data_IF_819529787891
#
_entry.id   IF_819529787891
#
_cell.length_a   1.000
_cell.length_b   1.000
_cell.length_c   1.000
_cell.angle_alpha   90.00
_cell.angle_beta   90.00
_cell.angle_gamma   90.00
#
_symmetry.space_group_name_H-M   'P 1'
#
loop_
_entity.id
_entity.type
_entity.pdbx_description
1 polymer ?
#
# COMPACT_ATOMS: atom_id res chain seq x y z
N UNK A 1 23.67 0.50 -20.46
CA UNK A 1 23.31 0.85 -18.98
C UNK A 1 21.99 1.92 -19.40
N UNK A 2 21.18 0.79 -19.25
CA UNK A 2 19.09 0.84 -19.40
C UNK A 2 18.41 1.75 -18.26
N UNK A 3 17.89 2.23 -18.79
CA UNK A 3 16.73 3.21 -17.88
C UNK A 3 15.93 2.51 -16.87
N UNK A 4 16.60 1.09 -16.35
CA UNK A 4 15.65 0.67 -15.37
C UNK A 4 16.66 0.43 -14.31
N UNK A 5 17.87 1.09 -13.98
CA UNK A 5 18.89 1.05 -12.90
C UNK A 5 18.32 2.36 -12.18
N UNK A 6 17.40 2.96 -12.14
CA UNK A 6 17.31 4.47 -11.63
C UNK A 6 16.13 4.39 -10.59
N UNK A 7 15.24 3.03 -10.48
CA UNK A 7 13.81 3.43 -10.03
C UNK A 7 14.25 2.22 -8.60
N UNK A 8 15.30 2.13 -7.96
CA UNK A 8 15.43 2.06 -6.41
C UNK A 8 14.81 2.85 -5.29
N UNK A 9 13.59 2.43 -4.93
CA UNK A 9 12.72 3.55 -4.13
C UNK A 9 13.96 3.67 -2.93
N UNK A 10 14.12 5.25 -3.15
CA UNK A 10 15.09 5.54 -2.09
C UNK A 10 13.67 5.66 -0.74
N UNK A 11 14.13 4.60 0.20
CA UNK A 11 13.02 4.38 1.22
C UNK A 11 14.29 5.05 2.50
N UNK A 12 13.62 6.35 2.93
CA UNK A 12 14.46 7.36 3.37
C UNK A 12 14.17 6.35 4.89
N UNK A 13 15.39 6.12 5.07
CA UNK A 13 15.61 5.18 6.48
C UNK A 13 16.24 5.65 7.08
N UNK A 14 15.70 6.39 8.44
CA UNK A 14 15.61 6.69 9.77
C UNK A 14 16.62 5.75 10.95
N UNK A 15 17.66 6.41 10.57
CA UNK A 15 18.69 5.79 11.77
C UNK A 15 18.16 6.19 12.79
N UNK A 16 17.82 5.12 13.74
CA UNK A 16 17.86 4.94 15.40
C UNK A 16 19.11 4.74 16.03
N UNK A 17 19.75 5.51 17.37
CA UNK A 17 20.47 4.98 17.50
C UNK A 17 20.35 4.29 19.28
N UNK A 18 20.74 2.76 19.13
CA UNK A 18 20.29 2.00 19.94
C UNK A 18 21.30 1.89 21.52
N UNK A 19 22.45 1.45 21.25
CA UNK A 19 23.44 1.64 22.23
C UNK A 19 24.37 1.57 21.65
N UNK A 20 26.24 1.72 22.80
CA UNK A 20 27.31 1.33 22.25
C UNK A 20 27.70 0.32 21.95
N UNK A 21 28.86 0.63 21.09
CA UNK A 21 29.36 -0.80 20.24
C UNK A 21 29.81 -1.64 21.70
N UNK A 22 30.60 -0.85 22.87
CA UNK A 22 30.69 -1.49 23.67
C UNK A 22 30.24 -2.52 24.69
N UNK A 23 28.43 -1.84 24.74
CA UNK A 23 27.62 -2.69 25.63
C UNK A 23 27.19 -4.01 25.09
N UNK A 24 27.49 -4.57 23.68
CA UNK A 24 27.47 -5.57 23.10
C UNK A 24 28.58 -6.98 23.34
N UNK A 25 28.17 -7.77 24.35
CA UNK A 25 28.92 -9.13 23.90
C UNK A 25 29.12 -10.07 23.00
N UNK A 26 30.81 -10.17 22.54
CA UNK A 26 30.35 -11.22 21.43
C UNK A 26 29.65 -12.53 21.69
N UNK A 27 28.77 -13.09 20.62
CA UNK A 27 28.44 -14.41 20.60
C UNK A 27 27.32 -14.15 21.57
N UNK A 28 26.65 -13.03 22.40
CA UNK A 28 25.68 -12.84 23.41
C UNK A 28 24.52 -12.12 22.67
N UNK A 29 23.45 -12.28 22.84
CA UNK A 29 22.39 -11.20 22.04
C UNK A 29 22.31 -10.66 23.53
N UNK A 30 21.62 -9.26 23.35
CA UNK A 30 20.85 -8.13 23.88
C UNK A 30 19.52 -7.36 23.48
N UNK A 31 18.40 -7.86 24.14
CA UNK A 31 16.77 -7.29 23.84
C UNK A 31 17.02 -5.75 23.82
N UNK A 32 16.89 -4.74 22.72
CA UNK A 32 16.43 -3.95 22.78
C UNK A 32 14.96 -2.98 22.34
N UNK A 33 14.91 -2.13 22.32
CA UNK A 33 13.40 -2.07 22.39
C UNK A 33 13.45 -0.19 21.41
N UNK A 34 13.38 -0.63 19.89
CA UNK A 34 13.60 0.37 19.38
C UNK A 34 11.83 0.74 18.46
N UNK A 35 11.89 1.69 18.08
CA UNK A 35 9.64 2.39 18.21
C UNK A 35 8.82 1.46 19.09
N UNK A 36 9.62 0.89 19.91
CA UNK A 36 8.25 -0.12 20.33
C UNK A 36 8.40 -1.78 19.73
N UNK A 37 9.33 -1.58 19.18
CA UNK A 37 9.73 -2.82 18.29
C UNK A 37 10.67 -3.74 19.17
N UNK A 38 10.55 -4.72 19.47
CA UNK A 38 11.43 -5.83 20.50
C UNK A 38 12.59 -6.21 19.56
N UNK A 39 13.64 -6.07 19.71
CA UNK A 39 14.68 -6.75 18.63
C UNK A 39 16.09 -6.86 19.15
N UNK A 40 16.86 -8.11 18.86
CA UNK A 40 17.77 -8.89 19.53
C UNK A 40 18.75 -8.51 18.54
N UNK A 41 19.77 -7.63 19.50
CA UNK A 41 20.72 -7.46 18.97
C UNK A 41 22.11 -8.70 19.04
N UNK A 42 22.75 -8.75 17.83
CA UNK A 42 23.94 -9.66 18.08
C UNK A 42 25.02 -8.90 17.64
N UNK A 43 26.54 -9.08 18.13
CA UNK A 43 28.13 -8.27 18.16
C UNK A 43 28.08 -9.94 18.05
N UNK A 44 28.73 -9.85 16.10
CA UNK A 44 29.63 -11.22 15.68
C UNK A 44 31.33 -11.09 15.87
N UNK A 45 32.02 -12.34 15.79
CA UNK A 45 33.38 -12.29 16.20
C UNK A 45 34.29 -11.02 15.17
N UNK A 46 33.67 -10.91 14.06
CA UNK A 46 34.35 -10.07 13.02
C UNK A 46 34.19 -8.48 13.31
N UNK A 47 33.49 -8.74 14.43
CA UNK A 47 32.88 -7.04 14.55
C UNK A 47 31.75 -6.18 14.03
N UNK A 48 31.20 -7.36 12.90
CA UNK A 48 29.54 -7.12 12.67
C UNK A 48 28.47 -7.22 13.78
N UNK A 49 27.65 -6.25 13.71
CA UNK A 49 26.49 -6.34 14.17
C UNK A 49 25.27 -6.61 13.59
N UNK A 50 24.39 -7.85 14.15
CA UNK A 50 23.13 -8.02 13.04
C UNK A 50 21.74 -7.74 14.10
N UNK A 51 20.58 -7.32 13.71
CA UNK A 51 19.49 -6.93 14.57
C UNK A 51 18.41 -7.64 13.94
N UNK A 52 17.86 -8.83 14.53
CA UNK A 52 16.38 -9.30 13.94
C UNK A 52 15.53 -8.54 15.48
N UNK A 53 14.44 -9.80 14.92
CA UNK A 53 13.03 -9.85 16.00
C UNK A 53 13.29 -10.48 17.19
N UNK A 54 13.00 -9.59 18.16
CA UNK A 54 13.37 -10.75 20.07
C UNK A 54 11.99 -11.40 19.41
N UNK A 55 11.35 -11.72 19.02
CA UNK A 55 9.90 -12.59 19.27
C UNK A 55 10.09 -13.89 17.98
N UNK A 56 10.00 -14.91 18.83
CA UNK A 56 9.80 -16.38 18.12
C UNK A 56 9.01 -16.46 16.96
N UNK A 57 9.69 -16.70 15.87
CA UNK A 57 8.22 -16.62 15.01
C UNK A 57 7.18 -18.10 14.59
N UNK A 58 7.64 -18.79 15.86
CA UNK A 58 6.41 -20.03 16.05
C UNK A 58 5.75 -19.62 16.85
N UNK A 59 6.08 -19.16 17.98
CA UNK A 59 5.26 -18.83 19.26
C UNK A 59 5.13 -17.30 19.50
N UNK A 60 5.35 -16.70 19.23
CA UNK A 60 5.32 -15.34 19.52
C UNK A 60 6.34 -14.73 20.93
N UNK A 61 6.73 -15.56 21.19
CA UNK A 61 7.26 -14.75 22.44
C UNK A 61 8.53 -14.16 22.46
N UNK A 62 9.45 -12.98 23.20
CA UNK A 62 9.80 -12.17 23.07
C UNK A 62 11.50 -12.89 24.07
N UNK A 63 12.00 -13.56 23.14
CA UNK A 63 12.94 -14.87 23.45
C UNK A 63 14.42 -14.42 22.72
N UNK A 64 14.51 -14.62 21.58
CA UNK A 64 15.82 -14.74 20.85
C UNK A 64 16.72 -13.96 20.85
N UNK A 65 16.83 -13.02 21.60
CA UNK A 65 18.19 -12.70 22.29
C UNK A 65 18.98 -13.44 23.56
N UNK A 66 18.17 -14.37 23.74
CA UNK A 66 18.61 -15.41 24.62
C UNK A 66 19.01 -16.85 23.93
N UNK A 67 18.81 -17.05 22.63
CA UNK A 67 19.06 -17.94 21.56
C UNK A 67 20.79 -18.26 21.95
N UNK A 68 21.38 -18.99 20.90
CA UNK A 68 22.34 -19.64 20.70
C UNK A 68 22.94 -19.17 19.36
N UNK A 69 24.50 -18.38 19.50
CA UNK A 69 24.55 -17.77 18.36
C UNK A 69 25.65 -18.76 17.94
N UNK A 70 25.71 -18.76 16.73
CA UNK A 70 26.00 -20.31 15.92
C UNK A 70 26.40 -19.78 14.79
N UNK A 71 26.84 -20.95 13.43
CA UNK A 71 26.99 -20.57 12.06
C UNK A 71 26.67 -22.11 11.39
N UNK A 72 26.42 -21.58 9.97
CA UNK A 72 26.26 -22.72 9.19
C UNK A 72 27.02 -22.72 7.56
N UNK A 73 27.48 -23.42 7.46
CA UNK A 73 27.91 -23.05 5.96
C UNK A 73 26.79 -23.84 4.84
N UNK A 74 26.44 -22.97 4.15
CA UNK A 74 25.33 -22.85 2.85
C UNK A 74 26.18 -22.29 1.64
N UNK A 75 26.01 -22.75 0.71
CA UNK A 75 26.44 -22.91 -1.01
C UNK A 75 28.40 -22.51 -0.95
N UNK A 76 28.62 -23.00 0.32
CA UNK A 76 30.60 -22.78 0.46
C UNK A 76 30.64 -21.53 1.33
N UNK A 77 29.44 -20.86 1.90
CA UNK A 77 29.93 -19.82 2.58
C UNK A 77 29.34 -19.58 4.21
N UNK A 78 30.01 -19.07 5.25
CA UNK A 78 29.61 -19.44 6.56
C UNK A 78 28.72 -18.26 6.68
N UNK A 79 27.77 -18.51 6.95
CA UNK A 79 26.48 -18.15 7.28
C UNK A 79 26.48 -18.08 9.11
N UNK A 80 25.82 -16.80 9.51
CA UNK A 80 25.82 -16.49 11.22
C UNK A 80 24.21 -16.70 11.27
N UNK A 81 24.24 -17.42 12.31
CA UNK A 81 22.83 -17.81 12.86
C UNK A 81 22.93 -17.67 13.98
N UNK A 82 21.27 -17.68 14.22
CA UNK A 82 20.49 -17.87 15.79
C UNK A 82 20.27 -19.03 16.27
N UNK A 83 20.07 -20.22 17.09
CA UNK A 83 18.66 -20.81 17.75
C UNK A 83 18.09 -20.41 18.39
N UNK A 84 16.69 -20.49 18.05
CA UNK A 84 15.86 -20.40 19.12
C UNK A 84 15.83 -20.92 20.58
N UNK A 85 15.42 -20.55 21.67
CA UNK A 85 15.90 -21.10 23.09
C UNK A 85 14.59 -22.34 23.43
N UNK A 86 13.42 -21.82 22.39
CA UNK A 86 12.39 -22.36 22.49
C UNK A 86 12.14 -24.00 22.17
N UNK A 87 12.34 -23.29 20.49
CA UNK A 87 12.33 -25.15 19.84
C UNK A 87 13.53 -25.61 18.86
N UNK A 88 14.31 -24.84 19.03
CA UNK A 88 16.06 -24.72 18.56
C UNK A 88 16.22 -24.89 17.14
N UNK A 89 15.00 -24.02 16.49
CA UNK A 89 14.71 -23.37 15.32
C UNK A 89 15.74 -22.69 15.20
N UNK A 90 16.45 -23.25 13.74
CA UNK A 90 17.55 -22.24 13.71
C UNK A 90 17.68 -21.27 12.29
N UNK A 91 17.83 -19.91 12.68
CA UNK A 91 17.36 -18.62 11.62
C UNK A 91 18.89 -18.13 11.18
N UNK A 92 18.95 -17.33 9.83
CA UNK A 92 19.86 -17.38 9.26
C UNK A 92 19.94 -15.43 9.56
N UNK A 93 20.95 -14.99 10.20
CA UNK A 93 21.12 -13.59 11.00
C UNK A 93 20.77 -12.42 9.67
N UNK A 94 21.22 -13.02 8.40
CA UNK A 94 21.67 -11.97 7.42
C UNK A 94 20.00 -12.06 6.92
N UNK A 95 19.65 -12.92 6.41
CA UNK A 95 18.22 -13.22 5.69
C UNK A 95 16.98 -13.19 6.42
N UNK A 96 16.90 -13.82 7.87
CA UNK A 96 16.12 -14.24 8.07
C UNK A 96 14.96 -15.71 7.84
N UNK A 97 15.88 -16.12 7.32
CA UNK A 97 15.47 -17.82 6.86
C UNK A 97 15.72 -18.87 7.95
N UNK A 98 14.52 -19.41 8.52
CA UNK A 98 14.52 -20.57 9.00
C UNK A 98 15.05 -22.03 8.23
N UNK A 99 16.01 -22.71 8.85
CA UNK A 99 16.83 -23.87 7.92
C UNK A 99 16.31 -24.95 8.67
N UNK A 100 15.25 -24.91 9.89
CA UNK A 100 15.21 -26.09 10.22
C UNK A 100 13.65 -25.93 9.48
N UNK A 101 12.74 -25.14 9.40
CA UNK A 101 11.42 -25.39 8.82
C UNK A 101 10.99 -23.44 8.18
N UNK A 102 11.16 -24.18 6.65
CA UNK A 102 11.12 -23.56 5.73
C UNK A 102 9.66 -22.33 5.87
N UNK A 103 8.67 -23.22 6.47
CA UNK A 103 7.53 -21.92 6.41
C UNK A 103 7.69 -21.19 7.68
N UNK A 104 8.98 -20.49 8.33
CA UNK A 104 9.01 -19.91 9.23
C UNK A 104 9.80 -18.53 8.81
N UNK A 105 9.93 -17.47 9.33
CA UNK A 105 10.86 -16.30 9.06
C UNK A 105 11.34 -15.15 9.91
N UNK A 106 12.13 -15.31 10.83
CA UNK A 106 12.69 -14.27 10.97
C UNK A 106 12.71 -12.90 10.62
N UNK A 107 12.28 -11.83 10.67
CA UNK A 107 12.52 -10.39 10.87
C UNK A 107 13.42 -10.17 11.16
N UNK A 108 14.35 -9.35 9.62
CA UNK A 108 15.76 -8.60 10.32
C UNK A 108 15.90 -7.03 9.66
N UNK A 109 16.98 -6.62 10.58
CA UNK A 109 16.87 -4.86 10.85
C UNK A 109 18.42 -4.48 9.92
N UNK A 110 18.32 -3.63 9.44
CA UNK A 110 19.98 -3.04 8.93
C UNK A 110 20.25 -2.44 9.98
N UNK A 111 21.87 -3.07 10.23
CA UNK A 111 22.27 -1.95 11.41
C UNK A 111 23.73 -1.44 10.74
N UNK A 112 24.01 -0.54 11.45
CA UNK A 112 25.24 0.20 11.27
C UNK A 112 26.13 0.87 12.51
N UNK A 113 27.41 0.80 12.25
CA UNK A 113 27.98 1.42 13.38
C UNK A 113 28.44 2.27 13.04
N UNK A 114 28.55 3.84 13.65
CA UNK A 114 28.40 5.47 13.98
C UNK A 114 28.81 5.59 15.33
N UNK A 115 30.36 6.57 15.03
CA UNK A 115 30.82 7.34 15.79
C UNK A 115 30.66 5.95 17.46
N UNK A 116 31.40 4.77 17.19
CA UNK A 116 31.20 3.80 18.40
C UNK A 116 29.91 3.68 18.78
N UNK A 117 28.97 4.05 17.92
CA UNK A 117 27.26 3.59 18.37
C UNK A 117 27.16 2.55 17.59
N UNK A 118 26.02 1.65 17.77
CA UNK A 118 25.15 1.14 17.33
C UNK A 118 23.75 1.85 16.36
N UNK A 119 23.37 1.98 15.54
CA UNK A 119 22.13 2.49 14.79
C UNK A 119 21.44 1.64 13.83
N UNK A 120 20.32 1.33 14.03
CA UNK A 120 19.04 0.36 13.27
C UNK A 120 18.04 0.82 12.79
N UNK A 121 18.22 0.57 11.61
CA UNK A 121 17.16 1.27 10.64
C UNK A 121 15.61 1.06 11.10
N UNK A 122 15.04 2.39 11.11
CA UNK A 122 13.51 2.17 11.11
C UNK A 122 12.81 1.74 10.15
N UNK A 123 12.03 1.23 10.06
CA UNK A 123 11.39 1.38 8.49
C UNK A 123 9.63 1.98 8.57
N UNK A 124 9.65 2.82 7.90
CA UNK A 124 8.69 3.73 7.52
C UNK A 124 7.43 2.68 7.58
N UNK A 125 6.47 3.07 8.23
CA UNK A 125 5.35 2.28 7.95
C UNK A 125 4.26 2.93 6.87
N UNK A 126 3.98 1.90 5.37
CA UNK A 126 3.04 2.22 4.73
C UNK A 126 1.67 2.26 5.53
N UNK A 127 0.62 3.31 5.65
CA UNK A 127 -0.87 2.87 5.96
C UNK A 127 -1.85 3.09 5.05
N UNK A 128 -2.37 2.24 4.32
CA UNK A 128 -3.15 2.47 2.85
C UNK A 128 -4.61 2.76 3.46
N UNK A 129 -4.88 4.15 3.24
CA UNK A 129 -6.24 4.49 4.14
C UNK A 129 -7.22 4.49 2.47
N UNK A 130 -8.04 3.59 2.73
CA UNK A 130 -9.62 3.82 2.26
C UNK A 130 -10.91 4.73 2.66
N UNK A 131 -11.94 4.98 1.74
CA UNK A 131 -12.86 5.66 2.19
C UNK A 131 -13.71 4.33 3.58
N UNK A 132 -13.63 3.04 3.20
CA UNK A 132 -14.51 2.19 3.57
C UNK A 132 -15.79 2.63 3.33
N UNK A 133 -16.28 1.22 3.36
CA UNK A 133 -17.51 0.50 3.14
C UNK A 133 -18.39 0.01 3.77
N UNK A 134 -19.55 -0.39 3.76
CA UNK A 134 -20.49 -1.20 4.25
C UNK A 134 -20.78 -2.13 3.61
N UNK A 135 -20.39 -2.17 1.82
CA UNK A 135 -20.32 -3.73 0.86
C UNK A 135 -19.46 -4.64 1.39
N UNK A 136 -19.70 -5.50 1.37
CA UNK A 136 -18.98 -6.75 1.95
C UNK A 136 -17.89 -7.24 0.13
N UNK A 137 -18.44 -6.66 -0.52
CA UNK A 137 -17.48 -7.03 -1.67
C UNK A 137 -16.59 -6.00 -2.19
N UNK A 138 -17.16 -5.04 -1.84
CA UNK A 138 -16.15 -3.55 -1.57
C UNK A 138 -15.37 -3.87 -0.81
N UNK A 139 -15.66 -4.12 0.63
CA UNK A 139 -14.36 -4.95 1.35
C UNK A 139 -13.36 -5.69 1.13
N UNK A 140 -14.07 -6.80 0.68
CA UNK A 140 -13.30 -7.96 0.05
C UNK A 140 -12.22 -7.13 -1.08
N UNK A 141 -12.35 -6.53 -2.13
CA UNK A 141 -11.75 -6.19 -2.78
C UNK A 141 -10.64 -5.44 -2.66
N UNK A 142 -10.85 -4.40 -1.68
CA UNK A 142 -10.23 -3.34 -1.06
C UNK A 142 -9.16 -3.76 -0.22
N UNK A 143 -9.21 -4.78 0.42
CA UNK A 143 -8.26 -5.61 1.25
C UNK A 143 -7.28 -6.83 0.45
N UNK A 144 -7.89 -6.86 -0.67
CA UNK A 144 -7.37 -8.05 -1.66
C UNK A 144 -6.06 -7.14 -2.12
N UNK A 145 -6.44 -5.80 -1.99
CA UNK A 145 -5.57 -4.46 -2.71
C UNK A 145 -4.27 -4.29 -1.99
N UNK A 146 -4.41 -4.20 -0.83
CA UNK A 146 -3.88 -4.00 0.75
C UNK A 146 -2.81 -5.65 0.57
N UNK A 147 -3.51 -6.55 0.93
CA UNK A 147 -2.62 -8.00 0.79
C UNK A 147 -2.02 -7.97 -0.67
N UNK A 148 -1.88 -7.38 -1.49
CA UNK A 148 -0.87 -7.35 -2.82
C UNK A 148 0.08 -6.45 -2.76
N UNK A 149 -0.22 -5.18 -2.02
CA UNK A 149 0.63 -4.16 -1.89
C UNK A 149 1.45 -4.80 -0.93
N UNK A 150 1.57 -5.70 0.13
CA UNK A 150 2.24 -6.57 1.26
C UNK A 150 2.80 -7.66 0.46
N UNK A 151 2.47 -8.13 -0.24
CA UNK A 151 3.16 -9.58 -1.13
C UNK A 151 4.26 -8.92 -1.73
N UNK A 152 3.76 -7.42 -2.90
CA UNK A 152 4.70 -7.34 -3.67
C UNK A 152 5.58 -6.17 -2.39
N UNK A 153 5.56 -5.87 -1.46
CA UNK A 153 6.35 -5.43 -0.95
C UNK A 153 7.30 -6.00 0.58
N UNK A 154 7.71 -6.91 0.37
CA UNK A 154 7.39 -7.77 1.95
C UNK A 154 8.76 -6.96 2.88
N UNK A 155 9.48 -6.35 3.11
CA UNK A 155 10.32 -5.32 3.20
C UNK A 155 9.47 -4.31 3.95
N UNK A 156 7.94 -4.07 3.74
CA UNK A 156 7.35 -3.03 3.79
C UNK A 156 6.32 -3.32 5.14
N UNK A 157 6.05 -2.98 6.01
CA UNK A 157 4.79 -2.91 7.12
C UNK A 157 3.99 -1.84 6.48
N UNK A 158 2.64 -2.61 5.71
CA UNK A 158 1.65 -2.13 5.10
C UNK A 158 0.35 -2.67 6.40
N UNK A 159 0.22 -1.16 6.52
CA UNK A 159 -1.26 -1.49 7.66
C UNK A 159 -2.77 -1.34 6.57
N UNK A 160 -3.96 -1.20 6.87
CA UNK A 160 -4.91 -0.91 6.19
C UNK A 160 -5.47 -0.15 7.58
N UNK A 161 -6.47 1.17 7.24
CA UNK A 161 -7.10 2.23 7.61
C UNK A 161 -7.91 2.48 6.73
N UNK A 162 -8.80 3.21 7.40
CA UNK A 162 -9.95 3.89 7.04
C UNK A 162 -10.38 5.54 7.70
N UNK A 163 -10.99 6.08 6.75
CA UNK A 163 -11.08 7.27 6.57
C UNK A 163 -12.74 7.67 7.59
N UNK A 164 -13.27 6.39 7.22
CA UNK A 164 -14.65 6.32 7.41
C UNK A 164 -15.48 5.18 7.24
N UNK A 165 -17.07 4.85 8.16
CA UNK A 165 -17.42 4.32 7.81
C UNK A 165 -16.46 2.76 8.03
N UNK A 166 -15.76 2.15 8.41
CA UNK A 166 -14.90 0.85 8.79
C UNK A 166 -13.99 1.16 10.19
N UNK A 167 -13.20 0.79 11.08
CA UNK A 167 -12.27 0.55 11.80
C UNK A 167 -10.94 -0.32 11.49
N UNK A 168 -10.16 0.32 11.71
CA UNK A 168 -9.48 0.97 12.51
C UNK A 168 -9.40 2.24 11.72
N UNK A 169 -9.69 3.82 11.93
CA UNK A 169 -9.53 4.59 11.24
C UNK A 169 -8.01 5.59 11.41
N UNK A 170 -8.04 6.54 10.33
CA UNK A 170 -6.25 6.85 10.26
C UNK A 170 -5.89 7.22 11.59
N UNK A 171 -6.14 7.82 12.75
CA UNK A 171 -5.69 8.27 14.01
C UNK A 171 -5.72 7.14 15.42
N UNK A 172 -6.43 6.21 14.92
CA UNK A 172 -6.43 4.57 15.74
C UNK A 172 -5.42 4.00 15.13
N UNK A 173 -4.95 4.21 14.14
CA UNK A 173 -3.95 3.26 13.29
C UNK A 173 -2.82 4.12 13.40
N UNK A 174 -2.45 4.93 13.62
CA UNK A 174 -1.51 5.72 13.94
C UNK A 174 -0.76 5.61 15.45
N UNK A 175 -2.14 6.14 16.24
CA UNK A 175 -1.61 5.61 17.86
C UNK A 175 -1.36 4.17 18.02
N UNK A 176 -1.85 3.28 17.09
CA UNK A 176 -1.30 1.81 17.53
C UNK A 176 -0.26 1.56 17.42
N UNK A 177 0.79 2.42 16.45
CA UNK A 177 2.07 1.92 15.96
C UNK A 177 2.69 2.67 17.09
N UNK A 178 4.34 1.88 17.00
CA UNK A 178 5.26 2.49 18.01
C UNK A 178 5.62 4.06 18.01
N UNK A 179 5.69 4.62 19.01
CA UNK A 179 6.23 6.17 19.18
C UNK A 179 7.54 6.32 18.26
N UNK A 180 7.17 7.55 17.75
CA UNK A 180 8.50 8.09 16.55
C UNK A 180 8.27 7.45 15.53
N UNK A 181 7.42 5.97 15.07
CA UNK A 181 8.25 5.50 14.15
C UNK A 181 7.39 6.58 12.73
N UNK A 182 8.15 6.85 11.62
CA UNK A 182 7.81 7.39 10.14
C UNK A 182 6.39 6.66 9.72
N UNK A 183 5.76 7.31 9.13
CA UNK A 183 5.24 6.64 8.30
C UNK A 183 4.14 7.46 7.15
N UNK A 184 3.86 6.47 5.97
CA UNK A 184 3.26 7.42 4.67
C UNK A 184 2.01 6.66 4.74
N UNK A 185 1.21 7.83 4.67
CA UNK A 185 -0.12 7.63 4.93
C UNK A 185 -0.73 7.32 2.94
N UNK A 186 -0.88 6.16 2.22
CA UNK A 186 -0.90 6.21 1.00
C UNK A 186 -2.74 6.56 0.88
N UNK A 187 -3.49 7.26 0.35
CA UNK A 187 -5.07 7.17 -0.02
C UNK A 187 -5.57 6.44 -1.07
N UNK A 188 -6.31 5.17 -0.36
CA UNK A 188 -6.52 4.48 -1.48
C UNK A 188 -7.83 5.00 -2.52
N UNK A 189 -7.50 6.50 -2.71
CA UNK A 189 -8.58 7.48 -3.57
C UNK A 189 -8.39 7.82 -4.60
N UNK A 190 -9.46 7.62 -5.65
CA UNK A 190 -9.05 8.08 -6.97
C UNK A 190 -8.85 9.68 -7.56
N UNK A 191 -9.69 10.72 -6.63
CA UNK A 191 -8.80 12.25 -6.70
C UNK A 191 -8.73 12.06 -5.57
N UNK A 192 -8.07 13.76 -5.25
CA UNK A 192 -7.89 14.25 -4.00
C UNK A 192 -8.48 15.36 -4.05
N UNK A 193 -9.80 14.78 -3.33
CA UNK A 193 -10.89 15.15 -2.86
C UNK A 193 -10.88 15.93 -1.21
N UNK A 194 -12.18 16.70 -0.68
CA UNK A 194 -12.01 16.66 0.80
C UNK A 194 -11.10 15.90 2.06
N UNK A 195 -11.39 14.43 1.73
CA UNK A 195 -11.18 13.92 2.71
C UNK A 195 -9.18 13.64 2.23
N UNK A 196 -8.92 13.94 1.57
CA UNK A 196 -7.12 13.75 1.29
C UNK A 196 -6.62 15.10 1.93
N UNK A 197 -7.23 16.28 1.63
CA UNK A 197 -6.57 17.42 1.58
C UNK A 197 -7.03 17.87 3.56
N UNK A 198 -8.03 17.17 4.06
CA UNK A 198 -8.45 17.87 6.00
C UNK A 198 -8.58 16.46 6.25
N UNK A 199 -8.95 15.75 5.84
CA UNK A 199 -9.10 14.89 7.37
C UNK A 199 -7.85 13.77 7.55
N UNK A 200 -7.17 13.31 6.30
CA UNK A 200 -5.61 12.91 6.31
C UNK A 200 -4.67 14.22 7.05
N UNK A 201 -4.56 14.96 6.23
CA UNK A 201 -3.48 16.01 6.82
C UNK A 201 -4.15 16.68 7.99
N UNK A 202 -5.05 16.65 8.82
CA UNK A 202 -5.36 16.76 10.38
C UNK A 202 -4.76 15.80 11.07
N UNK A 203 -5.28 14.56 10.64
CA UNK A 203 -4.60 13.20 11.40
C UNK A 203 -3.12 13.49 11.33
N UNK A 204 -2.25 13.75 10.30
CA UNK A 204 -0.92 13.76 10.04
C UNK A 204 -0.37 15.05 11.35
N UNK A 205 -1.23 16.02 11.54
CA UNK A 205 -0.71 17.00 11.81
C UNK A 205 -0.74 16.89 13.45
N UNK A 206 -1.55 15.87 13.77
CA UNK A 206 -2.01 15.70 15.59
C UNK A 206 -1.15 14.68 15.63
N UNK A 207 -0.75 13.98 14.74
CA UNK A 207 0.50 12.26 15.02
C UNK A 207 1.48 13.46 15.98
N UNK A 208 1.86 12.27 16.84
CA UNK A 208 3.18 12.69 17.68
C UNK A 208 4.18 11.90 16.91
N UNK A 209 4.01 11.35 16.15
CA UNK A 209 5.21 11.36 14.91
C UNK A 209 5.49 12.11 13.44
N UNK A 210 6.93 11.07 13.18
CA UNK A 210 6.52 11.76 11.67
C UNK A 210 5.68 11.41 10.73
N UNK A 211 4.42 11.95 9.75
CA UNK A 211 3.50 11.48 9.59
C UNK A 211 4.07 12.44 7.94
N UNK A 212 3.80 11.52 6.57
CA UNK A 212 3.46 12.41 5.13
C UNK A 212 2.22 11.86 4.54
N UNK A 213 1.59 12.38 3.97
CA UNK A 213 -0.03 12.02 3.07
C UNK A 213 0.87 12.22 1.61
N UNK A 214 0.54 11.05 1.15
CA UNK A 214 0.86 10.94 -0.22
C UNK A 214 -0.29 11.54 -1.09
N UNK A 215 -0.01 11.96 -2.40
CA UNK A 215 -1.16 12.21 -3.42
C UNK A 215 -1.90 10.88 -3.43
N UNK A 216 -3.58 11.41 -4.16
CA UNK A 216 -4.13 9.87 -4.73
C UNK A 216 -3.86 9.17 -5.80
N UNK A 217 -4.44 8.32 -5.77
CA UNK A 217 -3.83 6.94 -7.18
C UNK A 217 -4.20 8.11 -8.44
N UNK A 218 -5.10 8.66 -8.44
CA UNK A 218 -5.15 9.29 -9.61
C UNK A 218 -5.14 10.74 -9.96
N UNK A 219 -4.92 11.50 -10.70
CA UNK A 219 -5.25 10.99 -12.44
C UNK A 219 -4.02 9.99 -12.65
N UNK A 220 -3.67 8.84 -12.93
CA UNK A 220 -3.06 8.21 -13.71
C UNK A 220 -3.59 7.29 -15.23
N UNK A 221 -2.17 7.22 -15.90
CA UNK A 221 -2.71 6.32 -17.40
C UNK A 221 -2.63 5.52 -17.47
N UNK A 222 -2.22 4.15 -15.99
CA UNK A 222 -2.77 3.15 -15.40
C UNK A 222 -3.83 2.78 -14.99
N UNK A 223 -4.77 3.45 -14.40
CA UNK A 223 -5.93 3.71 -13.93
C UNK A 223 -6.57 3.78 -15.58
N UNK A 224 -6.63 4.62 -16.50
CA UNK A 224 -7.38 4.39 -17.62
C UNK A 224 -6.67 2.85 -18.20
N UNK A 225 -5.94 2.29 -18.38
CA UNK A 225 -5.43 1.17 -18.63
C UNK A 225 -6.60 -0.32 -17.95
N UNK A 226 -6.69 0.24 -16.93
CA UNK A 226 -7.38 -0.68 -15.61
C UNK A 226 -9.38 -0.60 -16.55
N UNK A 227 -9.44 0.92 -16.25
CA UNK A 227 -10.62 0.99 -16.55
C UNK A 227 -11.32 0.44 -18.25
N UNK A 228 -10.33 0.68 -19.28
CA UNK A 228 -10.47 0.32 -20.67
C UNK A 228 -10.47 -1.53 -20.66
N UNK A 229 -9.80 -2.35 -19.87
CA UNK A 229 -10.13 -3.62 -19.88
C UNK A 229 -11.42 -3.78 -19.30
N UNK A 230 -11.97 -2.78 -18.11
CA UNK A 230 -13.23 -3.22 -17.52
C UNK A 230 -14.18 -3.11 -18.35
N UNK A 231 -14.09 -1.82 -19.46
CA UNK A 231 -15.04 -1.96 -20.57
C UNK A 231 -15.14 -3.17 -21.39
N UNK A 232 -13.99 -3.19 -21.96
CA UNK A 232 -13.83 -4.49 -22.89
C UNK A 232 -14.63 -6.02 -22.01
N UNK A 233 -13.76 -6.33 -20.84
CA UNK A 233 -14.71 -7.00 -20.12
C UNK A 233 -16.31 -7.38 -19.74
N UNK A 234 -17.08 -5.58 -19.78
CA UNK A 234 -18.16 -5.66 -20.30
C UNK A 234 -18.69 -5.70 -21.49
N UNK A 235 -18.13 -5.95 -22.72
CA UNK A 235 -18.84 -6.30 -23.71
C UNK A 235 -18.64 -4.89 -24.65
N UNK A 236 -17.92 -4.08 -24.98
CA UNK A 236 -17.86 -2.52 -24.94
C UNK A 236 -17.05 -3.00 -26.37
N UNK A 237 -18.33 -2.61 -27.52
CA UNK A 237 -18.14 -2.83 -28.90
C UNK A 237 -17.51 -1.35 -29.60
N UNK A 238 -17.36 -1.33 -31.02
CA UNK A 238 -16.33 -0.23 -31.93
C UNK A 238 -17.55 0.74 -31.78
N UNK A 239 -18.28 0.34 -32.19
CA UNK A 239 -19.60 1.39 -32.53
C UNK A 239 -19.93 2.12 -30.79
N UNK A 240 -19.74 2.06 -29.73
CA UNK A 240 -20.53 2.34 -28.62
C UNK A 240 -19.77 3.44 -28.16
N UNK A 241 -20.63 4.56 -27.25
CA UNK A 241 -20.56 5.76 -26.54
C UNK A 241 -19.88 5.48 -25.14
N UNK A 242 -18.88 5.97 -24.51
CA UNK A 242 -18.44 5.78 -23.40
C UNK A 242 -18.50 7.20 -22.46
N UNK A 243 -19.37 6.46 -21.16
CA UNK A 243 -19.07 7.58 -20.26
C UNK A 243 -18.37 7.81 -19.14
N UNK A 244 -17.73 8.27 -18.92
CA UNK A 244 -17.12 7.76 -17.51
C UNK A 244 -17.53 8.13 -15.93
N UNK A 245 -18.07 7.39 -15.23
CA UNK A 245 -19.04 7.80 -14.04
C UNK A 245 -18.29 8.11 -13.03
N UNK A 246 -17.36 8.76 -12.61
CA UNK A 246 -16.76 9.07 -11.45
C UNK A 246 -17.58 9.45 -10.15
N UNK A 247 -16.94 9.47 -8.99
CA UNK A 247 -18.14 9.69 -7.84
C UNK A 247 -18.35 11.22 -7.45
N UNK A 248 -17.59 12.23 -7.76
CA UNK A 248 -17.89 13.49 -7.71
C UNK A 248 -17.12 14.05 -6.43
N UNK A 249 -16.91 15.21 -6.30
CA UNK A 249 -16.84 16.14 -5.48
C UNK A 249 -16.97 17.74 -5.42
N UNK A 250 -17.21 18.22 -3.73
CA UNK A 250 -17.26 19.65 -4.33
C UNK A 250 -15.79 20.47 -4.38
N UNK A 251 -14.86 19.43 -4.49
CA UNK A 251 -13.40 20.58 -4.72
C UNK A 251 -12.79 20.29 -6.29
N UNK A 252 -12.60 21.38 -6.64
CA UNK A 252 -12.45 21.85 -7.97
C UNK A 252 -11.61 20.79 -8.44
N UNK A 253 -10.42 20.75 -7.31
CA UNK A 253 -9.43 20.08 -8.26
C UNK A 253 -9.61 18.30 -8.06
N UNK A 254 -10.48 17.87 -7.26
CA UNK A 254 -10.97 16.80 -7.52
C UNK A 254 -11.70 16.47 -8.60
N UNK A 255 -12.46 17.46 -9.00
CA UNK A 255 -13.63 17.47 -10.53
C UNK A 255 -12.32 17.10 -11.34
N UNK A 256 -11.52 18.40 -11.66
CA UNK A 256 -10.13 18.25 -12.60
C UNK A 256 -9.52 17.22 -12.50
N UNK A 257 -9.33 16.43 -11.66
CA UNK A 257 -8.41 15.24 -12.02
C UNK A 257 -9.29 13.88 -12.56
N UNK A 258 -10.83 14.00 -12.22
CA UNK A 258 -11.87 13.43 -12.86
C UNK A 258 -11.89 13.50 -14.63
N UNK A 259 -11.98 14.69 -14.82
CA UNK A 259 -11.96 14.89 -16.49
C UNK A 259 -9.93 14.50 -16.65
N UNK A 260 -9.69 15.02 -16.12
CA UNK A 260 -8.19 14.27 -16.95
C UNK A 260 -8.01 12.66 -16.84
N UNK A 261 -8.70 11.91 -16.12
CA UNK A 261 -9.23 10.92 -16.29
C UNK A 261 -9.89 10.23 -17.03
N UNK A 262 -10.98 11.12 -17.60
CA UNK A 262 -11.66 11.07 -19.04
C UNK A 262 -10.61 11.00 -20.15
N UNK A 263 -9.36 12.35 -20.29
CA UNK A 263 -8.97 12.23 -21.28
C UNK A 263 -8.18 11.57 -21.55
N UNK A 264 -7.42 10.80 -20.18
CA UNK A 264 -6.59 9.82 -20.49
C UNK A 264 -7.18 8.28 -21.14
N UNK A 265 -8.72 8.46 -19.99
CA UNK A 265 -9.61 7.32 -21.08
C UNK A 265 -9.71 7.39 -22.51
N UNK A 266 -10.21 8.37 -22.93
CA UNK A 266 -10.64 8.52 -24.38
C UNK A 266 -8.63 8.41 -25.11
N UNK A 267 -7.64 8.98 -24.46
CA UNK A 267 -6.43 8.58 -25.09
C UNK A 267 -6.63 7.03 -25.74
N UNK A 268 -6.53 6.42 -24.84
CA UNK A 268 -6.40 4.92 -24.52
C UNK A 268 -7.72 4.03 -24.76
N UNK A 269 -8.35 4.40 -25.20
CA UNK A 269 -9.87 3.79 -26.07
C UNK A 269 -9.55 4.02 -27.58
N UNK A 270 -9.09 5.22 -27.81
CA UNK A 270 -8.81 5.80 -28.99
C UNK A 270 -10.21 6.83 -29.65
N UNK A 271 -10.95 7.08 -28.44
CA UNK A 271 -12.52 7.68 -28.92
C UNK A 271 -12.62 8.53 -27.86
N UNK A 272 -13.53 9.00 -28.28
CA UNK A 272 -14.28 10.35 -26.83
C UNK A 272 -15.24 9.49 -25.87
N UNK A 273 -14.73 10.31 -25.01
CA UNK A 273 -15.28 9.71 -23.67
C UNK A 273 -15.82 10.87 -22.92
N UNK A 274 -17.11 10.79 -22.48
CA UNK A 274 -18.04 11.99 -21.74
C UNK A 274 -17.94 11.62 -20.12
N UNK A 275 -17.21 12.38 -19.60
CA UNK A 275 -16.93 12.39 -18.19
C UNK A 275 -18.47 13.32 -17.12
N UNK A 276 -18.39 12.60 -16.26
CA UNK A 276 -19.56 12.69 -15.97
C UNK A 276 -19.67 12.27 -14.00
N UNK A 277 -20.26 12.86 -12.81
CA UNK A 277 -19.88 12.29 -11.63
C UNK A 277 -21.86 11.82 -11.13
N UNK A 278 -21.87 10.85 -10.46
CA UNK A 278 -22.48 10.69 -9.42
C UNK A 278 -23.28 11.32 -8.60
N UNK A 279 -22.06 12.36 -7.81
CA UNK A 279 -22.90 13.20 -6.70
C UNK A 279 -21.90 14.32 -7.21
N UNK A 280 -22.21 15.53 -6.29
CA UNK A 280 -21.77 17.02 -5.68
C UNK A 280 -21.13 17.47 -7.17
N UNK A 281 -21.22 17.36 -8.16
CA UNK A 281 -20.43 17.70 -9.20
C UNK A 281 -21.45 17.63 -10.72
N UNK A 282 -21.56 17.97 -11.64
CA UNK A 282 -22.09 18.01 -13.12
C UNK A 282 -20.98 17.82 -14.52
N UNK A 283 -21.48 17.17 -15.81
CA UNK A 283 -23.12 16.85 -16.02
C UNK A 283 -23.39 15.49 -14.74
N UNK A 284 -24.46 15.39 -14.77
CA UNK A 284 -25.10 14.18 -13.66
C UNK A 284 -24.68 12.69 -14.58
N UNK A 285 -24.32 11.58 -13.78
CA UNK A 285 -24.28 10.21 -15.12
C UNK A 285 -25.68 10.44 -16.08
N UNK A 286 -26.48 10.41 -15.55
CA UNK A 286 -27.69 10.04 -16.25
C UNK A 286 -28.05 10.94 -17.21
N UNK A 287 -27.46 12.18 -16.61
CA UNK A 287 -28.02 13.54 -18.10
C UNK A 287 -26.74 13.02 -18.59
N UNK A 288 -25.69 12.55 -18.65
CA UNK A 288 -24.26 12.48 -19.95
C UNK A 288 -24.85 11.57 -20.76
N UNK A 289 -25.68 10.62 -20.11
CA UNK A 289 -26.27 8.76 -20.64
C UNK A 289 -27.17 9.35 -21.99
N UNK A 290 -28.00 10.11 -21.78
CA UNK A 290 -29.09 10.71 -22.22
C UNK A 290 -28.24 11.91 -23.44
N UNK A 291 -27.50 12.28 -22.87
CA UNK A 291 -27.27 13.04 -24.00
C UNK A 291 -26.49 12.74 -24.81
N UNK A 292 -25.59 11.43 -24.97
CA UNK A 292 -24.71 10.62 -25.63
C UNK A 292 -25.86 10.01 -26.38
N UNK A 293 -27.53 9.61 -25.97
CA UNK A 293 -28.31 8.71 -27.16
C UNK A 293 -28.95 9.56 -27.55
N UNK A 294 -28.75 11.12 -27.35
CA UNK A 294 -29.36 12.06 -28.16
C UNK A 294 -28.47 12.72 -29.40
N UNK A 295 -27.18 12.56 -28.55
CA UNK A 295 -26.73 12.74 -30.04
C UNK A 295 -25.59 11.53 -30.79
N UNK A 296 -26.11 10.44 -30.64
CA UNK A 296 -25.46 9.18 -31.15
C UNK A 296 -27.21 8.49 -31.81
N UNK A 297 -28.09 8.68 -32.39
CA UNK A 297 -29.38 7.56 -32.43
C UNK A 297 -28.92 6.12 -32.87
N UNK A 298 -29.40 5.24 -32.03
CA UNK A 298 -29.21 3.84 -31.73
C UNK A 298 -27.75 2.82 -31.48
N UNK A 299 -26.91 3.85 -31.67
CA UNK A 299 -25.37 3.74 -30.54
C UNK A 299 -25.57 3.08 -29.13
N UNK A 300 -25.13 2.59 -28.34
CA UNK A 300 -25.03 1.58 -27.50
C UNK A 300 -24.02 3.11 -26.54
N UNK A 301 -24.50 3.17 -25.10
CA UNK A 301 -24.20 4.25 -24.50
C UNK A 301 -23.23 2.88 -23.25
N UNK A 302 -22.35 2.58 -22.90
CA UNK A 302 -21.86 2.11 -21.88
C UNK A 302 -21.11 2.88 -20.72
N UNK A 303 -21.51 2.95 -19.28
CA UNK A 303 -20.75 3.54 -18.50
C UNK A 303 -19.27 2.81 -18.07
N UNK A 304 -18.21 3.82 -17.61
CA UNK A 304 -17.01 3.84 -17.79
C UNK A 304 -16.85 3.69 -16.20
N UNK A 305 -17.11 3.15 -15.16
CA UNK A 305 -17.37 3.02 -13.72
C UNK A 305 -15.68 3.35 -13.21
N UNK A 306 -15.98 4.25 -12.89
CA UNK A 306 -14.41 4.82 -12.38
C UNK A 306 -14.49 5.36 -11.17
N UNK A 307 -14.61 4.20 -10.10
CA UNK A 307 -14.63 4.18 -9.15
C UNK A 307 -13.45 2.93 -8.56
N UNK A 308 -13.29 2.91 -6.93
CA UNK A 308 -12.29 2.08 -6.62
C UNK A 308 -13.02 0.73 -6.57
N UNK A 309 -13.88 0.39 -5.83
CA UNK A 309 -14.35 -0.93 -5.46
C UNK A 309 -16.06 -0.97 -5.97
N UNK A 310 -16.80 -2.14 -5.46
CA UNK A 310 -17.72 -2.20 -5.60
C UNK A 310 -18.37 -1.51 -4.27
N UNK A 311 -19.74 -1.32 -4.58
CA UNK A 311 -20.37 -0.40 -3.40
C UNK A 311 -21.44 -0.29 -4.11
N UNK A 312 -22.84 0.97 -3.25
CA UNK A 312 -23.64 1.86 -3.11
C UNK A 312 -23.44 2.76 -4.23
N UNK A 313 -22.24 3.79 -4.80
CA UNK A 313 -21.73 4.07 -5.68
C UNK A 313 -21.96 3.30 -7.04
N UNK A 314 -21.20 2.39 -7.21
CA UNK A 314 -21.12 1.29 -8.29
C UNK A 314 -22.60 0.78 -8.73
N UNK A 315 -23.74 0.55 -7.81
CA UNK A 315 -24.93 0.36 -7.91
C UNK A 315 -25.45 1.99 -8.54
N UNK A 316 -25.44 3.23 -8.39
CA UNK A 316 -25.95 4.04 -8.97
C UNK A 316 -25.38 4.18 -10.45
N UNK A 317 -24.34 4.15 -10.40
CA UNK A 317 -23.23 4.12 -11.76
C UNK A 317 -24.01 2.88 -12.69
N UNK A 318 -24.34 1.66 -12.30
CA UNK A 318 -24.68 0.93 -13.26
C UNK A 318 -26.23 1.27 -13.69
N UNK A 319 -27.40 1.70 -12.41
CA UNK A 319 -28.78 2.42 -12.91
C UNK A 319 -28.95 3.45 -13.60
N UNK A 320 -27.80 3.91 -14.21
CA UNK A 320 -28.19 5.60 -14.72
C UNK A 320 -28.70 5.17 -16.07
N UNK A 321 -29.02 4.50 -16.30
CA UNK A 321 -29.77 4.65 -17.99
C UNK A 321 -29.10 3.71 -18.98
N UNK A 322 -27.56 3.35 -19.07
CA UNK A 322 -27.00 3.70 -19.92
C UNK A 322 -27.41 1.89 -20.10
N UNK A 323 -26.84 1.26 -21.72
CA UNK A 323 -26.97 -0.09 -21.87
C UNK A 323 -26.53 -1.30 -21.21
N UNK A 324 -25.11 -0.35 -20.96
CA UNK A 324 -23.78 -1.44 -20.30
C UNK A 324 -23.19 -0.44 -19.08
N UNK A 325 -22.73 -1.16 -17.74
CA UNK A 325 -21.81 -0.99 -17.04
C UNK A 325 -20.69 -1.51 -17.06
N UNK A 326 -19.59 -1.09 -16.34
CA UNK A 326 -18.13 -1.81 -16.18
C UNK A 326 -18.43 -2.37 -14.95
N UNK A 327 -17.34 -3.37 -14.41
CA UNK A 327 -17.04 -3.41 -12.88
C UNK A 327 -16.32 -2.03 -12.86
N UNK A 328 -15.75 -1.60 -11.46
CA UNK A 328 -15.13 -0.91 -10.73
C UNK A 328 -13.85 -1.28 -11.07
N UNK A 329 -12.90 -0.72 -10.59
CA UNK A 329 -11.50 -0.69 -11.10
C UNK A 329 -10.91 -2.07 -9.82
N UNK A 330 -11.73 -2.54 -8.70
CA UNK A 330 -11.34 -3.60 -8.63
C UNK A 330 -12.59 -4.39 -7.75
N UNK A 331 -12.68 -5.38 -8.45
CA UNK A 331 -13.61 -6.65 -7.91
C UNK A 331 -13.84 -7.34 -6.87
N UNK A 332 -14.29 -8.19 -5.93
CA UNK A 332 -14.23 -9.11 -4.93
C UNK A 332 -14.19 -10.39 -5.74
N UNK A 333 -14.03 -11.01 -6.89
CA UNK A 333 -13.69 -12.41 -7.38
C UNK A 333 -12.19 -12.31 -7.91
N UNK A 334 -11.72 -11.17 -8.71
CA UNK A 334 -10.90 -10.93 -9.62
C UNK A 334 -9.24 -10.63 -8.54
N UNK A 335 -8.05 -10.71 -8.76
CA UNK A 335 -7.13 -10.28 -7.89
C UNK A 335 -6.90 -9.20 -8.61
N UNK A 336 -6.13 -8.22 -7.51
CA UNK A 336 -5.78 -6.57 -7.85
C UNK A 336 -5.03 -6.64 -8.79
N UNK A 337 -5.36 -5.36 -9.80
CA UNK A 337 -4.28 -5.22 -11.08
C UNK A 337 -3.36 -4.96 -10.70
N UNK A 338 -2.17 -5.17 -10.97
CA UNK A 338 -1.09 -4.22 -10.70
C UNK A 338 -0.32 -3.46 -11.39
N UNK A 339 -0.96 -2.53 -11.72
CA UNK A 339 -0.58 -1.22 -12.07
C UNK A 339 -1.39 -0.41 -11.06
N UNK A 340 -2.69 -0.85 -10.10
CA UNK A 340 -2.94 -0.28 -8.63
C UNK A 340 -2.12 -0.94 -7.65
N UNK A 341 -1.50 -1.58 -7.67
CA UNK A 341 -0.02 -2.06 -6.66
C UNK A 341 1.07 -1.30 -6.93
N UNK A 342 1.36 -1.14 -8.42
CA UNK A 342 2.28 -0.39 -8.63
C UNK A 342 2.44 1.24 -8.17
N UNK A 343 0.79 1.48 -8.32
CA UNK A 343 0.77 3.18 -8.28
C UNK A 343 0.66 3.54 -6.47
N UNK A 344 0.19 2.39 -5.57
CA UNK A 344 0.56 2.52 -4.37
C UNK A 344 2.21 2.79 -3.74
N UNK A 345 2.82 1.40 -4.32
CA UNK A 345 4.05 1.06 -4.12
C UNK A 345 4.62 2.69 -4.27
N UNK A 346 4.64 3.13 -5.43
CA UNK A 346 5.53 3.98 -5.70
C UNK A 346 4.88 5.40 -5.31
N UNK A 347 3.83 5.86 -4.96
CA UNK A 347 3.50 7.13 -3.90
C UNK A 347 3.91 6.42 -2.69
N UNK A 348 3.98 5.61 -1.63
CA UNK A 348 4.97 5.51 -0.79
C UNK A 348 6.38 5.78 -0.98
N UNK A 349 7.05 5.06 -1.95
CA UNK A 349 8.38 5.40 -1.92
C UNK A 349 9.00 6.95 -2.54
N UNK A 350 7.74 7.72 -3.17
CA UNK A 350 8.57 9.29 -3.54
C UNK A 350 7.97 10.05 -2.22
N UNK A 351 6.89 9.33 -1.18
CA UNK A 351 7.15 9.87 0.39
C UNK A 351 7.89 9.41 1.60
N UNK A 352 8.25 8.29 1.01
CA UNK A 352 9.18 7.48 2.36
C UNK A 352 10.50 8.06 2.56
#
# INVERSE_FOLDING_TARGET
MTLLDRLAPTTATTWVPVCAVGDLEPLWGEAALVGGVQLALFLLPDGRVRAVSNLDPATGAAVLSRGIVGSRLVDGVQRPTIASPLHKDVFDLETGACFTRAELHLATWQVRQREGRIEVAQRTALVAASHGTSDDDGRRAVAALVDAVRRANPALDVLDSFVDVQQPDVPATLDALEPGRPVVVVPLLLSAGYHVHVDLAEAAAEAERPVRVSGALGPDPRLARVLARRLHEAGLDDGDRVVLAAAGSSDAGAVADCWTTGRLLAAELGREVSTSFISAAEPRVAEAVAAERTAHPGARVVVATYLLAPGYFAGLAASAGADLASAPLLTAVDPPARELVDIVSELFGRNA
#
